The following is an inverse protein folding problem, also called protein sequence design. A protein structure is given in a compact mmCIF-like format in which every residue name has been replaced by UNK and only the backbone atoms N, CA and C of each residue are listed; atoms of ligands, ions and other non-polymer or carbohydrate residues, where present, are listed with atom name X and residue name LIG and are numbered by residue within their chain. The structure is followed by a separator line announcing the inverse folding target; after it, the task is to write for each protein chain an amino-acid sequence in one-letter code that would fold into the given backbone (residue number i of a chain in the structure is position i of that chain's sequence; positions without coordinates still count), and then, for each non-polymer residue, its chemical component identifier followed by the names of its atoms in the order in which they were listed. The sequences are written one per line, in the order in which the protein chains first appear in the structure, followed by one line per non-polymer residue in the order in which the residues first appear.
data_IF_375314879590
#
_entry.id   IF_375314879590
#
_cell.length_a   1.000
_cell.length_b   1.000
_cell.length_c   1.000
_cell.angle_alpha   90.00
_cell.angle_beta   90.00
_cell.angle_gamma   90.00
#
_symmetry.space_group_name_H-M   'P 1'
#
loop_
_entity.id
_entity.type
_entity.pdbx_description
1 polymer ?
#
# COMPACT_ATOMS: atom_id res chain seq x y z
N UNK A 1 -18.10 19.82 -3.20
CA UNK A 1 -17.10 18.37 -3.79
C UNK A 1 -16.79 17.79 -2.46
N UNK A 2 -17.05 16.28 -2.37
CA UNK A 2 -16.58 16.04 -0.90
C UNK A 2 -15.55 15.07 -0.78
N UNK A 3 -14.61 15.63 -0.21
CA UNK A 3 -13.55 15.09 -0.04
C UNK A 3 -13.40 13.29 0.70
N UNK A 4 -12.76 12.41 0.22
CA UNK A 4 -12.57 11.11 0.51
C UNK A 4 -11.64 10.90 1.55
N UNK A 5 -12.28 10.08 2.49
CA UNK A 5 -10.78 10.24 3.79
C UNK A 5 -10.22 8.58 3.41
N UNK A 6 -8.98 8.72 3.05
CA UNK A 6 -8.28 7.38 3.16
C UNK A 6 -7.26 7.11 4.27
N UNK A 7 -7.69 6.34 5.57
CA UNK A 7 -6.92 6.60 6.82
C UNK A 7 -5.55 5.19 6.49
N UNK A 8 -4.75 5.63 6.59
CA UNK A 8 -3.46 4.51 6.92
C UNK A 8 -3.84 3.18 7.31
N UNK A 9 -3.57 2.35 6.99
CA UNK A 9 -3.97 0.49 7.54
C UNK A 9 -2.52 0.01 6.80
N UNK A 10 -1.87 -0.39 7.97
CA UNK A 10 -0.65 -1.50 7.97
C UNK A 10 -0.69 -2.85 8.25
N UNK A 11 -1.95 -3.14 8.36
CA UNK A 11 -2.36 -4.84 8.83
C UNK A 11 -4.57 -4.56 8.25
N UNK A 12 -5.01 -6.07 8.06
CA UNK A 12 -6.23 -6.07 8.44
C UNK A 12 -6.85 -5.69 9.61
N UNK A 13 -6.25 -6.05 10.50
CA UNK A 13 -6.66 -5.42 12.13
C UNK A 13 -7.34 -4.06 12.10
N UNK A 14 -6.29 -2.92 11.35
CA UNK A 14 -6.63 -1.90 11.54
C UNK A 14 -7.65 -1.51 10.21
N UNK A 15 -7.33 -1.64 9.30
CA UNK A 15 -8.29 -1.67 8.21
C UNK A 15 -9.57 -2.13 8.78
N UNK A 16 -10.26 -3.31 9.42
CA UNK A 16 -11.58 -3.38 10.16
C UNK A 16 -11.78 -2.37 10.84
N UNK A 17 -10.89 -1.95 12.01
CA UNK A 17 -11.37 -0.71 12.89
C UNK A 17 -11.83 0.66 11.69
N UNK A 18 -10.50 0.89 10.68
CA UNK A 18 -11.28 1.78 9.97
C UNK A 18 -12.37 1.36 9.26
N UNK A 19 -13.20 0.96 8.65
CA UNK A 19 -14.09 0.28 8.07
C UNK A 19 -14.98 0.22 8.84
N UNK A 20 -14.93 0.10 10.32
CA UNK A 20 -16.15 0.05 11.30
C UNK A 20 -16.50 1.58 11.68
N UNK A 21 -15.51 2.31 11.87
CA UNK A 21 -15.98 3.93 12.05
C UNK A 21 -16.48 4.95 10.45
N UNK A 22 -16.78 3.74 9.37
CA UNK A 22 -17.58 4.23 8.64
C UNK A 22 -16.71 4.92 7.65
N UNK A 23 -15.09 4.48 7.52
CA UNK A 23 -14.65 5.04 6.25
C UNK A 23 -14.68 4.01 4.91
N UNK A 24 -14.79 4.78 3.85
CA UNK A 24 -15.50 4.55 2.15
C UNK A 24 -14.06 4.16 1.57
N UNK A 25 -13.14 4.12 1.89
CA UNK A 25 -11.56 3.85 0.95
C UNK A 25 -10.67 4.15 2.53
N UNK A 26 -9.59 3.05 1.78
CA UNK A 26 -8.53 3.02 2.96
C UNK A 26 -7.19 3.34 2.06
N UNK A 27 -5.81 3.41 2.66
CA UNK A 27 -4.48 3.92 2.71
C UNK A 27 -3.12 2.55 2.53
N UNK A 28 -2.30 2.15 1.75
CA UNK A 28 -1.51 1.12 2.49
C UNK A 28 -0.62 2.47 1.99
N UNK A 29 0.18 2.62 3.51
CA UNK A 29 1.45 3.23 3.26
C UNK A 29 2.53 2.85 3.29
N UNK A 30 4.07 2.65 2.74
CA UNK A 30 5.34 2.21 2.63
C UNK A 30 5.53 2.36 3.97
N UNK A 31 5.44 3.39 4.29
CA UNK A 31 6.50 4.06 5.78
C UNK A 31 6.05 3.59 7.19
N UNK A 32 4.61 2.51 6.99
CA UNK A 32 4.08 2.38 8.08
C UNK A 32 4.04 0.60 8.24
N UNK A 33 4.16 0.28 6.83
CA UNK A 33 4.29 -1.27 6.63
C UNK A 33 5.82 -1.53 7.28
N UNK A 34 6.87 -0.74 6.40
CA UNK A 34 8.17 -0.94 6.58
C UNK A 34 8.31 -1.01 8.61
N UNK A 35 7.67 0.44 9.33
CA UNK A 35 7.79 0.63 10.29
C UNK A 35 7.54 -0.89 11.04
N UNK A 36 6.03 -1.42 11.16
CA UNK A 36 5.52 -2.18 11.53
C UNK A 36 6.59 -3.35 11.08
N UNK A 37 6.93 -3.99 10.35
CA UNK A 37 8.36 -5.28 10.06
C UNK A 37 9.41 -5.00 10.52
N UNK A 38 9.47 -3.41 11.04
CA UNK A 38 10.67 -3.69 11.91
C UNK A 38 12.24 -2.96 10.95
N UNK A 39 11.71 -2.65 9.91
CA UNK A 39 12.58 -2.05 8.91
C UNK A 39 12.63 -0.63 8.33
N UNK A 40 13.60 -0.07 8.10
CA UNK A 40 13.32 1.07 7.52
C UNK A 40 12.71 1.67 5.91
N UNK A 41 12.37 2.49 6.56
CA UNK A 41 11.36 3.01 4.56
C UNK A 41 12.29 3.32 3.12
N UNK A 42 13.16 2.50 3.15
CA UNK A 42 14.39 3.28 2.25
C UNK A 42 14.73 1.97 0.88
N UNK A 43 13.40 1.23 0.96
CA UNK A 43 13.39 0.69 -0.25
C UNK A 43 13.50 -0.79 -0.22
N UNK A 44 13.71 -0.94 1.84
CA UNK A 44 14.24 -2.44 1.74
C UNK A 44 13.77 -3.82 1.64
N UNK A 45 12.15 -3.60 2.22
CA UNK A 45 11.13 -4.28 2.29
C UNK A 45 10.55 -4.37 0.37
N UNK A 46 10.89 -5.94 0.07
CA UNK A 46 10.35 -6.52 -1.22
C UNK A 46 8.78 -6.10 -1.68
N UNK A 47 8.53 -6.21 -2.40
CA UNK A 47 7.02 -5.97 -3.23
C UNK A 47 6.00 -7.32 -2.78
N UNK A 48 6.34 -8.53 -1.97
CA UNK A 48 5.52 -9.33 -1.85
C UNK A 48 5.39 -8.98 -0.37
N UNK A 49 5.69 -8.06 0.60
CA UNK A 49 5.87 -7.70 1.49
C UNK A 49 4.87 -6.47 1.37
N UNK A 50 4.78 -6.21 0.78
CA UNK A 50 3.36 -5.02 0.75
C UNK A 50 2.41 -5.68 0.20
N UNK A 51 2.48 -6.70 -1.11
CA UNK A 51 1.06 -7.33 -1.84
C UNK A 51 0.77 -8.03 -0.64
N UNK A 52 1.10 -8.20 0.30
CA UNK A 52 1.07 -9.56 1.55
C UNK A 52 -0.05 -8.49 2.35
N UNK A 53 0.43 -7.04 2.57
CA UNK A 53 -0.34 -6.37 3.54
C UNK A 53 -1.81 -5.75 2.77
N UNK A 54 -1.28 -5.43 1.63
CA UNK A 54 -2.71 -5.17 0.42
C UNK A 54 -3.60 -6.28 0.65
N UNK A 55 -3.65 -7.47 -0.08
CA UNK A 55 -4.52 -8.18 0.36
C UNK A 55 -4.58 -8.65 1.78
N UNK A 56 -4.03 -8.56 2.60
CA UNK A 56 -4.55 -8.80 4.49
C UNK A 56 -5.85 -7.71 4.38
N UNK A 57 -5.30 -6.36 4.40
CA UNK A 57 -6.20 -5.38 4.07
C UNK A 57 -7.87 -5.64 3.42
N UNK A 58 -7.41 -5.78 1.86
CA UNK A 58 -8.22 -5.92 1.10
C UNK A 58 -9.66 -7.18 1.76
N UNK A 59 -9.36 -8.08 1.68
CA UNK A 59 -9.89 -9.38 2.04
C UNK A 59 -10.41 -9.25 3.41
N UNK A 60 -10.42 -8.22 4.41
CA UNK A 60 -10.72 -8.45 5.89
C UNK A 60 -11.45 -6.90 5.79
N UNK A 61 -12.03 -6.24 4.53
CA UNK A 61 -12.44 -4.66 4.63
C UNK A 61 -13.53 -4.56 3.18
N UNK A 62 -12.71 -5.56 2.03
CA UNK A 62 -13.36 -5.22 1.07
C UNK A 62 -13.81 -3.62 0.29
N UNK A 63 -13.00 -3.14 0.75
CA UNK A 63 -12.97 -1.75 0.64
C UNK A 63 -11.63 -0.92 -0.56
N UNK A 64 -12.28 -0.13 -1.33
CA UNK A 64 -10.75 0.25 -2.38
C UNK A 64 -9.47 0.92 -1.23
N UNK A 65 -8.71 0.07 -1.79
CA UNK A 65 -7.42 0.64 -1.25
C UNK A 65 -6.30 1.28 -2.16
N UNK A 66 -6.16 2.51 -2.23
CA UNK A 66 -4.77 3.58 -2.29
C UNK A 66 -3.28 2.74 -1.64
N UNK A 67 -2.40 2.30 -2.19
CA UNK A 67 -1.72 1.44 -1.76
C UNK A 67 -0.24 2.28 -2.60
N UNK A 68 0.57 2.67 -1.60
CA UNK A 68 1.81 3.33 -1.83
C UNK A 68 2.83 2.16 -2.43
N UNK A 69 3.79 2.55 -3.43
CA UNK A 69 4.43 1.74 -4.67
C UNK A 69 6.16 2.52 -4.50
N UNK A 70 6.14 2.79 -3.92
CA UNK A 70 7.66 3.54 -3.51
C UNK A 70 8.25 4.20 -4.98
N UNK A 71 9.04 3.94 -5.61
CA UNK A 71 9.84 4.15 -7.03
C UNK A 71 8.91 2.92 -7.81
N UNK A 72 8.47 2.06 -7.83
CA UNK A 72 8.04 0.88 -8.40
C UNK A 72 8.62 -0.11 -8.13
N UNK A 73 9.07 -0.64 -7.04
CA UNK A 73 10.37 -1.63 -7.21
C UNK A 73 11.51 -2.21 -7.82
N UNK A 74 12.05 -1.34 -8.81
CA UNK A 74 12.90 -1.32 -10.09
C UNK A 74 12.61 -0.39 -11.36
N UNK A 75 13.37 -0.80 -11.95
CA UNK A 75 12.97 0.26 -13.15
C UNK A 75 11.76 0.03 -14.12
N UNK A 76 11.64 0.31 -15.41
CA UNK A 76 10.43 0.38 -16.04
C UNK A 76 9.33 -1.38 -16.32
N UNK A 77 10.31 -2.54 -16.32
CA UNK A 77 9.48 -3.79 -16.54
C UNK A 77 9.07 -4.19 -14.76
N UNK A 78 10.00 -3.73 -13.80
CA UNK A 78 9.20 -3.59 -12.15
C UNK A 78 8.24 -3.16 -12.51
N UNK A 79 8.07 -1.78 -12.40
CA UNK A 79 7.08 -0.96 -12.51
C UNK A 79 5.62 -1.15 -13.22
N UNK A 80 6.03 -2.28 -14.70
CA UNK A 80 4.91 -3.22 -14.85
C UNK A 80 4.02 -3.82 -14.08
N UNK A 81 5.26 -4.69 -13.42
CA UNK A 81 4.72 -5.76 -12.55
C UNK A 81 4.53 -5.06 -11.57
N UNK A 82 4.73 -4.29 -10.79
CA UNK A 82 4.28 -3.58 -9.50
C UNK A 82 2.72 -3.19 -9.64
N UNK A 83 2.11 -2.80 -10.64
CA UNK A 83 0.78 -2.66 -11.20
C UNK A 83 0.16 -3.68 -11.19
N UNK A 84 0.60 -4.79 -11.93
CA UNK A 84 -0.52 -6.14 -12.26
C UNK A 84 -0.48 -6.57 -10.51
N UNK A 85 0.80 -6.98 -9.67
CA UNK A 85 0.44 -7.45 -8.60
C UNK A 85 -0.29 -6.77 -7.70
N UNK A 86 0.05 -5.53 -7.42
CA UNK A 86 -0.93 -4.59 -6.79
C UNK A 86 -2.63 -4.92 -6.87
N UNK A 87 -3.23 -4.66 -8.29
CA UNK A 87 -4.07 -5.11 -8.39
C UNK A 87 -4.81 -6.11 -8.26
N UNK A 88 -3.38 -7.28 -8.18
CA UNK A 88 -4.27 -8.82 -7.76
C UNK A 88 -4.32 -8.77 -6.28
N UNK A 89 -3.21 -8.08 -5.65
CA UNK A 89 -3.41 -7.61 -4.28
C UNK A 89 -4.96 -7.44 -3.77
N UNK A 90 -5.23 -6.72 -4.64
CA UNK A 90 -6.63 -6.00 -4.08
C UNK A 90 -6.45 -4.53 -4.07
N UNK A 91 -5.57 -3.70 -4.32
CA UNK A 91 -5.34 -1.99 -4.28
C UNK A 91 -6.53 -1.64 -5.79
N UNK A 92 -6.85 -0.91 -5.35
CA UNK A 92 -8.15 -0.11 -6.29
C UNK A 92 -6.95 0.80 -6.80
N UNK A 93 -6.09 1.00 -6.46
CA UNK A 93 -5.03 2.35 -7.41
C UNK A 93 -3.66 2.23 -6.23
N UNK A 94 -2.79 2.68 -7.23
CA UNK A 94 -1.33 3.17 -5.97
C UNK A 94 -1.21 4.03 -6.67
N UNK A 95 -0.17 4.85 -5.87
CA UNK A 95 0.94 6.10 -6.39
C UNK A 95 2.31 5.42 -6.43
N UNK A 96 2.93 6.12 -7.53
CA UNK A 96 4.48 6.23 -7.89
C UNK A 96 5.19 7.70 -7.46
N UNK A 97 6.17 7.35 -6.90
CA UNK A 97 7.36 8.34 -6.62
C UNK A 97 8.37 8.39 -7.61
N UNK A 98 8.34 9.87 -8.08
CA UNK A 98 9.78 10.35 -9.36
C UNK A 98 10.90 10.23 -8.53
N UNK A 99 11.51 9.52 -7.05
CA UNK A 99 12.84 9.72 -6.49
C UNK A 99 14.03 8.57 -7.47
N UNK A 100 14.73 8.79 -7.14
CA UNK A 100 15.63 7.49 -7.70
C UNK A 100 15.43 6.14 -6.50
N UNK A 101 15.53 5.40 -7.57
CA UNK A 101 15.47 4.13 -6.72
C UNK A 101 17.27 3.72 -6.25
N UNK A 102 17.61 3.32 -4.76
CA UNK A 102 16.14 3.21 -3.88
C UNK A 102 15.78 3.80 -3.30
N UNK A 103 14.49 4.34 -2.46
CA UNK A 103 13.77 5.30 -2.44
C UNK A 103 14.23 6.36 -1.35
N UNK A 104 14.23 7.21 -1.10
CA UNK A 104 14.51 7.76 0.62
C UNK A 104 13.20 8.40 0.82
N UNK A 105 13.03 8.30 2.51
CA UNK A 105 11.88 8.76 3.31
C UNK A 105 12.47 10.11 4.03
#
# INVERSE_FOLDING_TARGET
EKCVMCPGTFNGLVGRIAAKQGFEALYVSGGAITTASGVPDIGVLPIDGFTRIISDVYFSTSLPIIADADTGFGEGEMVARTVWEYNKAGAAGLHIEDQQFPKRC
#
